data_IF_740395627262
#
_entry.id   IF_740395627262
#
_cell.length_a   1.000
_cell.length_b   1.000
_cell.length_c   1.000
_cell.angle_alpha   90.00
_cell.angle_beta   90.00
_cell.angle_gamma   90.00
#
_symmetry.space_group_name_H-M   'P 1'
#
loop_
_entity.id
_entity.type
_entity.pdbx_description
1 polymer ?
#
# COMPACT_ATOMS: atom_id res chain seq x y z
N UNK A 1 -40.27 -27.08 68.17
CA UNK A 1 -38.88 -27.10 66.86
C UNK A 1 -39.45 -27.04 65.66
N UNK A 2 -38.67 -25.76 65.08
CA UNK A 2 -38.86 -25.73 63.32
C UNK A 2 -38.10 -25.95 62.90
N UNK A 3 -38.75 -26.39 61.41
CA UNK A 3 -37.81 -27.26 60.18
C UNK A 3 -37.47 -25.92 59.71
N UNK A 4 -35.82 -26.07 59.32
CA UNK A 4 -35.72 -24.94 58.79
C UNK A 4 -35.41 -25.67 57.13
N UNK A 5 -36.56 -25.28 56.00
CA UNK A 5 -35.75 -25.46 54.80
C UNK A 5 -35.34 -24.66 53.82
N UNK A 6 -34.16 -25.90 53.39
CA UNK A 6 -32.73 -25.46 52.97
C UNK A 6 -33.29 -25.01 51.11
N UNK A 7 -33.52 -23.92 50.37
CA UNK A 7 -33.52 -23.86 49.42
C UNK A 7 -32.17 -23.66 48.38
N UNK A 8 -32.08 -24.61 47.65
CA UNK A 8 -30.75 -24.64 46.82
C UNK A 8 -31.00 -24.02 45.85
N UNK A 9 -30.34 -23.18 45.31
CA UNK A 9 -30.30 -22.19 44.15
C UNK A 9 -29.27 -22.26 43.17
N UNK A 10 -29.90 -23.04 41.72
CA UNK A 10 -29.04 -23.70 40.73
C UNK A 10 -28.87 -22.78 40.13
N UNK A 11 -27.85 -21.76 40.08
CA UNK A 11 -26.88 -20.98 38.99
C UNK A 11 -26.99 -21.39 37.89
N UNK A 12 -27.59 -21.11 36.69
CA UNK A 12 -27.27 -21.50 35.23
C UNK A 12 -26.71 -20.46 34.34
N UNK A 13 -25.18 -20.72 34.38
CA UNK A 13 -24.33 -20.18 34.01
C UNK A 13 -24.38 -20.45 32.22
N UNK A 14 -24.73 -19.16 31.54
CA UNK A 14 -24.96 -19.11 30.31
C UNK A 14 -23.77 -19.00 29.51
N UNK A 15 -22.81 -19.54 28.95
CA UNK A 15 -21.58 -19.72 28.52
C UNK A 15 -21.69 -18.98 26.55
N UNK A 16 -21.80 -17.67 26.72
CA UNK A 16 -21.62 -17.40 25.17
C UNK A 16 -20.43 -17.83 24.87
N UNK A 17 -20.48 -18.78 24.26
CA UNK A 17 -19.84 -19.25 22.94
C UNK A 17 -19.29 -18.16 22.03
N UNK A 18 -18.39 -17.01 21.83
CA UNK A 18 -17.36 -16.83 20.82
C UNK A 18 -17.67 -17.78 19.79
N UNK A 19 -18.45 -17.94 18.78
CA UNK A 19 -17.96 -18.60 17.72
C UNK A 19 -17.15 -17.42 16.68
N UNK A 20 -15.71 -17.61 16.25
CA UNK A 20 -15.14 -17.29 15.68
C UNK A 20 -15.50 -17.96 14.07
N UNK A 21 -15.74 -16.68 13.35
CA UNK A 21 -16.20 -17.21 12.24
C UNK A 21 -15.00 -17.11 11.28
N UNK A 22 -14.44 -17.92 10.19
CA UNK A 22 -13.73 -17.89 9.47
C UNK A 22 -13.56 -16.28 8.79
N UNK A 23 -12.07 -15.91 9.06
CA UNK A 23 -12.45 -14.78 7.80
C UNK A 23 -12.47 -15.26 6.37
N UNK A 24 -13.72 -14.46 5.76
CA UNK A 24 -13.54 -14.74 4.08
C UNK A 24 -12.34 -14.75 3.62
N UNK A 25 -11.96 -15.26 2.54
CA UNK A 25 -11.05 -15.05 1.83
C UNK A 25 -11.22 -14.36 0.78
N UNK A 26 -10.77 -13.17 1.07
CA UNK A 26 -10.55 -11.99 -0.24
C UNK A 26 -10.29 -12.26 -1.30
N UNK A 27 -11.03 -11.50 -2.34
CA UNK A 27 -10.41 -11.56 -3.96
C UNK A 27 -9.04 -11.09 -3.78
N UNK A 28 -8.27 -11.96 -4.47
CA UNK A 28 -6.95 -11.77 -4.69
C UNK A 28 -6.27 -11.12 -5.77
N UNK A 29 -6.44 -9.74 -6.49
CA UNK A 29 -6.16 -9.07 -7.99
C UNK A 29 -4.84 -8.31 -7.58
N UNK A 30 -4.11 -9.36 -9.16
CA UNK A 30 -3.20 -8.85 -9.53
C UNK A 30 -2.84 -7.55 -10.73
N UNK A 31 -2.57 -6.78 -10.86
CA UNK A 31 -2.24 -5.42 -11.60
C UNK A 31 -0.88 -6.02 -11.99
N UNK A 32 0.26 -5.83 -12.96
CA UNK A 32 0.89 -5.85 -13.66
C UNK A 32 0.85 -4.54 -14.67
N UNK A 33 1.79 -3.13 -13.98
CA UNK A 33 1.87 -2.22 -14.84
C UNK A 33 3.31 -1.48 -14.86
N UNK A 34 3.15 -0.75 -15.64
CA UNK A 34 4.80 0.26 -15.77
C UNK A 34 4.41 1.55 -15.67
N UNK A 35 5.02 2.25 -15.00
CA UNK A 35 5.29 3.55 -14.76
C UNK A 35 6.86 3.99 -15.44
N UNK A 36 6.30 5.46 -16.11
CA UNK A 36 7.18 6.51 -17.25
C UNK A 36 7.28 6.90 -15.70
N UNK A 37 8.65 7.60 -15.33
CA UNK A 37 9.49 8.31 -14.63
C UNK A 37 9.60 9.51 -15.19
N UNK A 38 9.06 10.30 -15.90
CA UNK A 38 8.90 11.91 -16.74
C UNK A 38 9.03 12.48 -16.30
N UNK A 39 8.17 12.99 -14.91
CA UNK A 39 7.68 14.48 -14.36
C UNK A 39 8.40 14.51 -13.12
N UNK A 40 9.55 13.94 -12.82
CA UNK A 40 10.18 13.52 -11.23
C UNK A 40 11.10 14.87 -10.90
N UNK A 41 10.48 15.67 -9.77
CA UNK A 41 10.96 17.25 -9.73
C UNK A 41 11.61 16.92 -8.26
N UNK A 42 13.10 17.28 -8.22
CA UNK A 42 13.26 17.00 -6.57
C UNK A 42 13.68 18.49 -6.27
N UNK A 43 12.91 19.05 -4.96
CA UNK A 43 13.06 20.35 -4.02
C UNK A 43 14.21 19.98 -3.38
N UNK A 44 15.68 20.38 -3.10
CA UNK A 44 16.40 20.48 -1.79
C UNK A 44 16.37 20.75 -0.98
N UNK A 45 16.67 20.22 0.32
CA UNK A 45 16.44 21.26 1.92
C UNK A 45 18.02 21.42 2.62
N UNK A 46 18.86 20.80 1.40
CA UNK A 46 20.94 21.58 1.63
C UNK A 46 21.24 21.72 0.85
N UNK A 47 22.46 21.90 1.05
CA UNK A 47 23.56 21.89 -0.30
C UNK A 47 24.22 21.31 -1.02
N UNK A 48 24.36 19.80 -0.45
CA UNK A 48 24.62 18.53 -1.20
C UNK A 48 23.42 18.10 -2.17
N UNK A 49 24.06 17.47 -2.64
CA UNK A 49 23.20 16.58 -3.88
C UNK A 49 22.36 15.80 -3.63
N UNK A 50 22.20 15.41 -2.69
CA UNK A 50 21.35 14.45 -1.87
C UNK A 50 21.52 14.67 -0.07
N UNK A 51 20.09 15.12 0.24
CA UNK A 51 20.36 15.53 1.62
C UNK A 51 19.14 15.00 2.44
N UNK A 52 19.21 14.62 3.30
CA UNK A 52 17.65 14.21 4.28
C UNK A 52 16.68 15.19 4.67
N UNK A 53 15.47 14.39 3.98
CA UNK A 53 14.51 15.74 3.67
C UNK A 53 14.12 16.18 2.84
N UNK A 54 15.24 16.06 1.54
CA UNK A 54 14.83 15.96 0.47
C UNK A 54 13.91 15.89 -0.29
N UNK A 55 12.99 16.49 -0.21
CA UNK A 55 11.17 16.36 -1.18
C UNK A 55 11.75 16.15 -2.99
N UNK A 56 10.91 14.47 -3.42
CA UNK A 56 10.59 14.33 -4.21
C UNK A 56 9.06 14.45 -4.41
N UNK A 57 8.79 15.07 -5.96
CA UNK A 57 7.26 14.86 -6.55
C UNK A 57 7.22 14.59 -7.86
N UNK A 58 5.86 14.04 -8.15
CA UNK A 58 5.94 13.21 -9.40
C UNK A 58 4.11 13.45 -9.75
N UNK A 59 3.97 13.51 -11.56
CA UNK A 59 2.89 13.06 -11.54
C UNK A 59 2.72 12.65 -13.00
N UNK A 60 3.39 10.73 -12.94
CA UNK A 60 3.73 10.07 -13.85
C UNK A 60 2.76 9.62 -14.50
N UNK A 61 2.98 9.13 -16.13
CA UNK A 61 1.92 7.94 -16.53
C UNK A 61 2.14 6.62 -16.34
N UNK A 62 0.90 5.91 -16.54
CA UNK A 62 1.40 4.22 -15.93
C UNK A 62 0.90 3.73 -17.16
N UNK A 63 1.36 2.40 -17.65
CA UNK A 63 1.07 2.04 -18.84
C UNK A 63 0.78 0.23 -18.19
N UNK A 64 0.23 -0.40 -19.20
CA UNK A 64 -0.07 -1.93 -19.25
C UNK A 64 0.97 -2.62 -19.62
N UNK A 65 1.12 -4.04 -18.86
CA UNK A 65 2.44 -4.88 -18.75
C UNK A 65 3.25 -4.67 -19.86
N UNK A 66 2.37 -4.76 -21.17
CA UNK A 66 3.54 -4.71 -22.15
C UNK A 66 4.19 -3.04 -22.38
N UNK A 67 3.95 -2.03 -21.85
CA UNK A 67 4.31 -0.85 -21.51
C UNK A 67 4.00 -0.35 -23.18
N UNK A 68 2.69 -0.24 -23.62
CA UNK A 68 2.19 -0.39 -24.86
C UNK A 68 0.97 0.92 -24.49
N UNK A 69 0.19 0.87 -23.48
CA UNK A 69 -1.30 1.40 -23.71
C UNK A 69 -0.88 2.23 -22.18
N UNK A 70 -1.75 3.68 -22.61
CA UNK A 70 -1.37 4.38 -21.10
C UNK A 70 -2.94 3.59 -20.69
N UNK A 71 -2.74 3.44 -19.12
CA UNK A 71 -4.11 2.88 -18.86
C UNK A 71 -4.88 3.80 -17.34
N UNK A 72 -3.10 4.54 -16.66
CA UNK A 72 -3.18 5.43 -16.03
C UNK A 72 -2.10 6.34 -15.48
N UNK A 73 -2.52 6.69 -14.41
CA UNK A 73 -1.52 7.51 -13.86
C UNK A 73 -1.44 8.04 -12.38
N UNK A 74 0.15 7.88 -11.81
CA UNK A 74 0.09 8.32 -10.44
C UNK A 74 0.51 9.37 -10.09
N UNK A 75 0.30 9.85 -9.02
CA UNK A 75 0.73 11.45 -8.49
C UNK A 75 0.90 11.08 -6.98
N UNK A 76 2.27 11.56 -6.59
CA UNK A 76 3.17 11.41 -5.12
C UNK A 76 3.97 11.81 -4.49
N UNK A 77 4.60 11.92 -3.88
CA UNK A 77 6.11 12.39 -3.03
C UNK A 77 6.83 11.66 -2.30
N UNK A 78 7.82 11.37 -2.45
CA UNK A 78 8.85 11.06 -1.35
C UNK A 78 10.00 11.92 -0.65
N UNK A 79 9.50 11.66 0.27
CA UNK A 79 11.17 12.58 1.25
C UNK A 79 12.19 11.60 1.84
N UNK A 80 13.27 12.37 1.28
CA UNK A 80 14.56 11.49 1.35
C UNK A 80 14.88 10.94 3.05
N UNK A 81 15.04 10.44 3.21
CA UNK A 81 15.16 9.50 4.83
C UNK A 81 16.51 9.10 4.98
N UNK A 82 17.06 8.20 4.43
CA UNK A 82 18.28 8.24 4.64
C UNK A 82 19.31 8.19 3.46
N UNK A 83 20.48 9.30 3.33
CA UNK A 83 21.23 9.90 2.30
C UNK A 83 21.94 8.60 1.43
N UNK A 84 21.75 8.24 0.18
CA UNK A 84 22.16 7.62 -0.62
C UNK A 84 21.65 5.96 -0.56
N UNK A 85 20.38 5.94 0.12
CA UNK A 85 19.83 4.41 0.47
C UNK A 85 18.52 4.56 0.30
N UNK A 86 17.86 5.39 1.27
CA UNK A 86 15.94 5.22 0.88
C UNK A 86 15.60 6.74 1.00
N UNK A 87 14.02 6.73 0.54
CA UNK A 87 13.33 7.55 0.84
C UNK A 87 12.03 6.97 1.09
N UNK A 88 11.01 7.47 1.66
CA UNK A 88 9.36 7.22 2.46
C UNK A 88 8.61 7.94 1.25
N UNK A 89 8.00 7.37 1.01
CA UNK A 89 6.97 7.54 -0.37
C UNK A 89 5.67 7.42 -0.13
N UNK A 90 4.66 8.02 -0.78
CA UNK A 90 3.30 7.74 -0.66
C UNK A 90 2.82 8.49 -2.39
N UNK A 91 1.87 7.74 -2.55
CA UNK A 91 1.59 8.07 -3.82
C UNK A 91 -0.15 7.31 -4.06
N UNK A 92 -0.22 7.71 -5.02
CA UNK A 92 -1.72 7.53 -6.03
C UNK A 92 -2.05 6.68 -6.81
N UNK A 93 -2.37 5.84 -7.69
CA UNK A 93 -2.59 5.35 -9.15
C UNK A 93 -3.91 5.60 -9.19
N UNK A 94 -4.05 6.40 -9.71
CA UNK A 94 -5.25 6.53 -10.67
C UNK A 94 -5.82 5.75 -11.70
N UNK A 95 -6.64 4.73 -11.97
CA UNK A 95 -7.07 3.66 -13.04
C UNK A 95 -8.87 4.40 -13.59
N UNK A 96 -9.82 4.07 -14.75
CA UNK A 96 -10.59 4.58 -14.93
C UNK A 96 -10.99 3.77 -14.46
N UNK A 97 -11.26 3.02 -13.38
CA UNK A 97 -12.05 2.48 -12.39
C UNK A 97 -12.27 2.83 -10.90
N UNK A 98 -10.99 2.95 -10.28
CA UNK A 98 -10.88 3.40 -9.24
C UNK A 98 -9.33 4.25 -9.13
N UNK A 99 -9.15 4.29 -8.05
CA UNK A 99 -7.97 4.64 -7.52
C UNK A 99 -7.11 3.54 -6.19
N UNK A 100 -6.42 3.74 -6.53
CA UNK A 100 -5.09 2.53 -5.10
C UNK A 100 -4.08 3.54 -4.53
N UNK A 101 -3.97 4.00 -2.87
CA UNK A 101 -3.05 4.36 -2.63
C UNK A 101 -2.00 3.50 -1.74
N UNK A 102 -1.02 4.32 -1.88
CA UNK A 102 0.35 3.03 -1.86
C UNK A 102 1.21 3.78 -0.36
N UNK A 103 2.52 3.48 0.03
CA UNK A 103 3.27 4.09 1.27
C UNK A 103 3.98 3.29 1.74
N UNK A 104 5.65 3.88 1.58
CA UNK A 104 6.30 2.70 2.22
C UNK A 104 7.55 3.01 1.73
N UNK A 105 8.69 2.35 1.62
CA UNK A 105 10.58 2.65 1.63
C UNK A 105 10.37 2.59 0.28
N UNK A 106 10.90 3.23 -0.34
CA UNK A 106 11.52 3.24 -1.91
C UNK A 106 13.56 3.38 -1.86
N UNK A 107 13.99 2.31 -2.03
CA UNK A 107 15.47 1.92 -1.98
C UNK A 107 16.43 2.22 -3.18
N UNK A 108 17.56 3.16 -2.88
CA UNK A 108 17.90 3.29 -4.18
C UNK A 108 18.37 2.31 -5.30
N UNK A 109 18.96 1.11 -4.57
CA UNK A 109 19.51 0.03 -4.81
C UNK A 109 19.62 -1.32 -5.04
N UNK A 110 18.20 -1.60 -4.91
CA UNK A 110 17.14 -2.53 -4.88
C UNK A 110 15.82 -2.41 -5.08
N UNK A 111 15.27 -3.34 -5.02
CA UNK A 111 13.67 -3.81 -5.24
C UNK A 111 12.74 -3.27 -4.03
N UNK A 112 12.13 -2.87 -4.08
CA UNK A 112 10.98 -1.93 -3.26
C UNK A 112 9.82 -2.73 -2.92
N UNK A 113 9.17 -2.44 -1.62
CA UNK A 113 7.94 -3.19 -1.26
C UNK A 113 6.98 -1.95 -0.14
N UNK A 114 6.10 -1.75 -0.79
CA UNK A 114 5.07 -1.01 -0.13
C UNK A 114 3.97 -1.55 0.09
N UNK A 115 3.25 -0.49 1.10
CA UNK A 115 1.59 -1.38 1.70
C UNK A 115 0.72 -0.42 1.12
N UNK A 116 -0.02 -1.09 0.29
CA UNK A 116 -1.38 -0.71 -0.36
C UNK A 116 -2.33 -0.15 1.09
N UNK A 117 -2.31 1.31 1.42
CA UNK A 117 -2.95 1.50 2.13
C UNK A 117 -4.51 1.91 2.00
N UNK A 118 -5.24 1.64 1.20
CA UNK A 118 -6.32 1.91 0.83
C UNK A 118 -6.27 1.78 -1.08
N UNK A 119 -8.31 2.50 -1.19
CA UNK A 119 -8.29 2.68 -2.66
C UNK A 119 -9.91 2.94 -2.72
N UNK A 120 -10.41 3.40 -3.85
CA UNK A 120 -11.84 3.73 -4.29
C UNK A 120 -11.99 3.61 -5.06
N UNK A 121 -13.28 3.46 -5.60
CA UNK A 121 -14.36 2.93 -6.33
C UNK A 121 -14.21 1.14 -6.61
N UNK A 122 -13.57 0.62 -7.36
CA UNK A 122 -13.31 -0.37 -7.85
C UNK A 122 -12.53 -1.40 -6.83
N UNK A 123 -11.39 -0.47 -5.73
CA UNK A 123 -10.79 -0.95 -5.22
C UNK A 123 -10.77 -0.15 -3.60
N UNK A 124 -11.73 0.11 -3.42
CA UNK A 124 -12.49 0.33 -2.22
C UNK A 124 -12.49 -0.69 -1.50
N UNK A 125 -11.32 -0.32 0.27
CA UNK A 125 -11.35 -1.81 0.42
C UNK A 125 -10.04 -2.28 0.48
N UNK A 126 -9.12 -1.90 -0.84
CA UNK A 126 -8.20 -2.34 -0.66
C UNK A 126 -7.30 -2.28 -0.22
N UNK A 127 -6.29 -3.94 0.36
CA UNK A 127 -4.80 -3.64 1.08
C UNK A 127 -4.10 -4.59 0.82
N UNK A 128 -2.99 -5.14 1.03
CA UNK A 128 -2.00 -5.88 0.81
C UNK A 128 -0.45 -5.35 0.19
N UNK A 129 0.24 -5.17 -0.84
CA UNK A 129 1.28 -4.52 -1.19
C UNK A 129 1.51 -4.42 -2.53
N UNK A 130 2.41 -3.72 -3.19
CA UNK A 130 3.12 -3.16 -4.15
C UNK A 130 4.71 -3.80 -4.19
N UNK A 131 5.27 -4.72 -5.28
CA UNK A 131 6.21 -5.05 -5.83
C UNK A 131 6.60 -3.99 -6.60
N UNK A 132 8.12 -2.89 -6.43
CA UNK A 132 8.75 -1.94 -7.51
C UNK A 132 9.86 -2.41 -7.98
N UNK A 133 9.73 -2.65 -9.12
CA UNK A 133 11.74 -3.11 -9.86
C UNK A 133 12.06 -1.74 -10.67
N UNK A 134 13.01 -1.29 -10.84
CA UNK A 134 13.46 -0.62 -12.03
C UNK A 134 13.57 -0.92 -12.61
N UNK A 135 13.62 -0.90 -14.06
CA UNK A 135 13.52 -1.24 -15.06
C UNK A 135 14.80 -1.19 -16.01
N UNK A 136 15.40 0.20 -15.22
CA UNK A 136 16.81 0.33 -15.79
C UNK A 136 17.35 1.09 -14.91
N UNK A 137 19.14 1.29 -15.18
CA UNK A 137 19.81 1.76 -14.06
C UNK A 137 19.50 3.16 -13.61
N UNK A 138 19.04 4.09 -15.17
CA UNK A 138 18.67 5.49 -15.10
C UNK A 138 17.44 5.51 -13.81
N UNK A 139 16.56 4.76 -13.62
CA UNK A 139 15.38 4.46 -12.99
C UNK A 139 14.48 5.69 -13.64
N UNK A 140 14.36 5.62 -15.23
CA UNK A 140 13.01 5.92 -15.91
C UNK A 140 12.15 5.36 -16.28
N UNK A 141 11.68 4.22 -15.72
CA UNK A 141 10.58 3.33 -16.32
C UNK A 141 10.89 2.58 -14.84
N UNK A 142 9.88 1.95 -13.87
CA UNK A 142 9.69 0.97 -13.18
C UNK A 142 8.58 0.25 -13.36
N UNK A 143 8.84 -1.57 -13.23
CA UNK A 143 7.72 -2.35 -13.20
C UNK A 143 6.88 -2.42 -11.48
N UNK A 144 5.59 -2.23 -11.75
CA UNK A 144 4.65 -2.29 -10.16
C UNK A 144 3.96 -3.19 -10.15
N UNK A 145 4.18 -4.27 -9.53
CA UNK A 145 3.22 -5.27 -9.26
C UNK A 145 2.65 -5.33 -7.95
N UNK A 146 0.87 -5.02 -8.00
CA UNK A 146 0.14 -4.76 -6.93
C UNK A 146 0.00 -6.18 -6.71
N UNK A 147 -0.45 -6.22 -5.53
CA UNK A 147 -1.06 -7.91 -4.80
C UNK A 147 -2.35 -6.82 -4.27
N UNK A 148 -3.62 -7.18 -4.36
CA UNK A 148 -4.29 -6.45 -4.01
C UNK A 148 -5.43 -7.46 -3.18
N UNK A 149 -6.13 -7.67 -1.96
CA UNK A 149 -6.58 -8.14 -1.76
C UNK A 149 -8.03 -7.31 -1.15
N UNK A 150 -9.05 -7.42 -1.46
CA UNK A 150 -10.30 -7.05 -1.01
C UNK A 150 -10.96 -7.61 -0.34
#
# INVERSE_FOLDING_TARGET
MPIVKSSLAVAFALGLGLSAQPAAAGIAIILNLVERATTDAVTKTGKADDNAGDLLTFANEVFDEANQNKVGTDTGWCIRTVVGQSWECSWTLKLDDGQITVAGPFLDKSDSVLAIVGGTGAYAGARGEMALHARNPEGTEFDFRYSIMQ
#
